data_IF_192585840867
#
_entry.id   IF_192585840867
#
_cell.length_a   1.000
_cell.length_b   1.000
_cell.length_c   1.000
_cell.angle_alpha   90.00
_cell.angle_beta   90.00
_cell.angle_gamma   90.00
#
_symmetry.space_group_name_H-M   'P 1'
#
loop_
_entity.id
_entity.type
_entity.pdbx_description
1 polymer ?
#
# COMPACT_ATOMS: atom_id res chain seq x y z
N UNK A 1 -9.93 9.39 -14.35
CA UNK A 1 -8.95 8.86 -12.57
C UNK A 1 -7.59 9.19 -13.89
N UNK A 2 -6.80 9.51 -13.11
CA UNK A 2 -5.00 9.97 -13.63
C UNK A 2 -4.77 8.84 -13.42
N UNK A 3 -3.98 7.91 -14.87
CA UNK A 3 -3.10 6.85 -14.23
C UNK A 3 -2.29 7.15 -15.12
N UNK A 4 -0.61 6.38 -14.74
CA UNK A 4 0.28 6.43 -15.78
C UNK A 4 0.67 4.72 -16.04
N UNK A 5 0.49 4.66 -17.68
CA UNK A 5 0.98 3.51 -18.18
C UNK A 5 2.39 3.40 -18.96
N UNK A 6 3.08 2.23 -18.01
CA UNK A 6 4.42 1.96 -18.50
C UNK A 6 4.48 0.69 -20.24
N UNK A 7 4.55 0.38 -20.78
CA UNK A 7 4.59 -0.43 -21.77
C UNK A 7 6.09 -0.90 -21.98
N UNK A 8 6.79 -2.38 -21.65
CA UNK A 8 7.66 -2.64 -22.10
C UNK A 8 7.37 -3.74 -22.78
N UNK A 9 8.37 -3.88 -24.39
CA UNK A 9 7.78 -4.90 -25.48
C UNK A 9 8.85 -5.72 -25.07
N UNK A 10 8.40 -6.94 -25.80
CA UNK A 10 9.50 -7.95 -25.62
C UNK A 10 9.01 -9.29 -24.41
N UNK A 11 9.41 -10.14 -24.71
CA UNK A 11 9.62 -11.17 -23.59
C UNK A 11 9.66 -10.84 -22.59
N UNK A 12 9.03 -11.70 -21.19
CA UNK A 12 9.57 -11.78 -19.90
C UNK A 12 10.55 -11.81 -20.11
N UNK A 13 11.58 -12.45 -20.57
CA UNK A 13 12.71 -12.72 -20.26
C UNK A 13 13.82 -11.67 -20.53
N UNK A 14 13.55 -10.84 -22.02
CA UNK A 14 14.24 -9.84 -22.16
C UNK A 14 13.97 -8.25 -21.51
N UNK A 15 12.61 -8.38 -21.34
CA UNK A 15 11.74 -7.29 -20.03
C UNK A 15 12.05 -7.32 -18.95
N UNK A 16 12.96 -8.25 -18.19
CA UNK A 16 13.06 -8.46 -16.41
C UNK A 16 14.08 -7.63 -15.72
N UNK A 17 15.20 -7.41 -16.58
CA UNK A 17 15.98 -6.43 -16.16
C UNK A 17 15.28 -4.68 -15.52
N UNK A 18 14.49 -4.31 -16.95
CA UNK A 18 14.45 -3.02 -17.05
C UNK A 18 12.44 -3.24 -15.82
N UNK A 19 12.12 -4.66 -15.81
CA UNK A 19 11.00 -4.36 -14.87
C UNK A 19 11.33 -4.49 -13.13
N UNK A 20 12.59 -4.80 -13.07
CA UNK A 20 12.93 -5.17 -11.75
C UNK A 20 13.45 -3.55 -11.27
N UNK A 21 13.98 -2.75 -12.25
CA UNK A 21 14.32 -1.35 -11.82
C UNK A 21 13.31 -0.85 -11.83
N UNK A 22 11.72 -1.28 -12.39
CA UNK A 22 10.29 -0.41 -11.67
C UNK A 22 10.56 -0.97 -10.45
N UNK A 23 10.14 -2.39 -10.10
CA UNK A 23 9.86 -2.81 -9.09
C UNK A 23 10.66 -2.45 -7.91
N UNK A 24 12.04 -1.69 -7.89
CA UNK A 24 12.80 -1.15 -7.14
C UNK A 24 12.56 0.81 -6.65
N UNK A 25 12.21 1.33 -8.22
CA UNK A 25 11.79 2.10 -8.17
C UNK A 25 10.06 2.94 -7.27
N UNK A 26 9.01 1.52 -7.32
CA UNK A 26 7.67 1.00 -6.89
C UNK A 26 8.47 0.71 -5.17
N UNK A 27 9.01 -0.05 -5.27
CA UNK A 27 9.18 0.00 -3.52
C UNK A 27 10.07 1.07 -2.92
N UNK A 28 10.97 1.65 -3.41
CA UNK A 28 11.37 3.25 -3.11
C UNK A 28 10.31 3.99 -2.73
N UNK A 29 9.24 3.95 -3.71
CA UNK A 29 8.12 5.04 -3.37
C UNK A 29 7.02 4.67 -2.27
N UNK A 30 6.84 3.05 -2.65
CA UNK A 30 5.82 2.66 -1.81
C UNK A 30 6.22 1.64 -0.91
N UNK A 31 6.63 1.74 -0.19
CA UNK A 31 7.53 1.08 0.74
C UNK A 31 6.39 -0.36 1.53
N UNK A 32 5.40 0.24 1.19
CA UNK A 32 4.18 -0.29 1.71
C UNK A 32 2.97 -1.13 1.13
N UNK A 33 2.60 -2.33 1.17
CA UNK A 33 1.28 -2.55 0.56
C UNK A 33 -0.05 -3.24 1.71
N UNK A 34 -0.84 -2.41 1.98
CA UNK A 34 -1.95 -2.98 2.33
C UNK A 34 -2.32 -4.11 1.72
N UNK A 35 -2.62 -4.07 0.65
CA UNK A 35 -3.23 -5.65 -0.13
C UNK A 35 -2.26 -6.06 -1.04
N UNK A 36 -1.47 -7.29 -1.26
CA UNK A 36 -0.91 -7.66 -2.62
C UNK A 36 -1.61 -9.36 -2.83
N UNK A 37 -1.98 -8.91 -4.35
CA UNK A 37 -2.73 -10.14 -5.34
C UNK A 37 -1.20 -10.28 -6.30
N UNK A 38 -1.34 -12.00 -6.56
CA UNK A 38 -0.14 -12.19 -7.32
C UNK A 38 -0.43 -13.82 -8.25
N UNK A 39 -0.46 -13.61 -9.76
CA UNK A 39 -1.37 -14.79 -10.01
C UNK A 39 -0.05 -15.37 -10.48
N UNK A 40 0.36 -16.67 -10.16
CA UNK A 40 1.63 -17.35 -10.38
C UNK A 40 1.23 -19.17 -10.63
N UNK A 41 2.26 -19.65 -10.96
CA UNK A 41 2.49 -20.86 -10.86
C UNK A 41 3.04 -21.57 -9.72
N UNK A 42 3.84 -20.77 -9.23
CA UNK A 42 4.34 -21.04 -7.94
C UNK A 42 4.25 -20.43 -7.21
N UNK A 43 4.14 -21.32 -5.92
CA UNK A 43 3.19 -20.21 -4.51
C UNK A 43 4.55 -19.72 -4.13
N UNK A 44 4.44 -18.29 -3.58
CA UNK A 44 5.39 -16.99 -3.31
C UNK A 44 5.40 -17.55 -1.91
N UNK A 45 6.51 -16.98 -1.24
CA UNK A 45 7.03 -17.20 0.07
C UNK A 45 6.14 -16.39 0.73
N UNK A 46 6.07 -16.99 2.00
CA UNK A 46 5.07 -16.98 2.94
C UNK A 46 6.01 -14.74 3.42
N UNK A 47 5.06 -13.52 3.46
CA UNK A 47 5.84 -12.66 3.51
C UNK A 47 5.83 -12.27 4.86
N UNK A 48 6.83 -11.54 5.23
CA UNK A 48 7.22 -11.45 6.98
C UNK A 48 6.84 -10.28 7.05
N UNK A 49 6.05 -10.67 8.19
CA UNK A 49 5.44 -8.78 8.70
C UNK A 49 4.61 -9.40 10.01
N UNK A 50 4.52 -8.69 10.92
CA UNK A 50 4.10 -8.44 12.27
C UNK A 50 3.30 -7.10 12.47
N UNK A 51 1.73 -7.18 12.72
CA UNK A 51 1.14 -6.08 13.25
C UNK A 51 1.34 -6.00 15.01
N UNK A 52 1.81 -5.36 15.41
CA UNK A 52 1.62 -5.09 17.17
C UNK A 52 1.31 -4.24 17.36
N UNK A 53 0.35 -4.72 18.52
CA UNK A 53 -0.33 -3.53 19.65
C UNK A 53 0.25 -3.36 20.63
N UNK A 54 1.03 -1.97 21.01
CA UNK A 54 2.43 -2.10 22.04
C UNK A 54 2.24 -0.74 23.03
N UNK A 55 2.95 -0.10 23.18
CA UNK A 55 3.26 1.12 24.13
C UNK A 55 4.57 1.50 23.41
N UNK A 56 4.80 3.10 23.79
CA UNK A 56 5.32 4.06 23.09
C UNK A 56 6.95 3.66 23.25
N UNK A 57 6.92 3.09 24.36
CA UNK A 57 8.76 2.57 24.62
C UNK A 57 8.99 1.83 23.22
N UNK A 58 8.35 0.57 22.93
CA UNK A 58 8.70 -0.07 21.93
C UNK A 58 8.14 0.06 20.91
N UNK A 59 7.93 1.36 20.36
CA UNK A 59 7.42 2.67 18.69
C UNK A 59 8.86 3.02 18.86
N UNK A 60 9.52 3.52 20.18
CA UNK A 60 10.70 4.07 19.99
C UNK A 60 11.89 3.58 19.62
N UNK A 61 11.99 1.67 20.37
CA UNK A 61 12.98 1.00 19.71
C UNK A 61 13.36 0.37 18.74
N UNK A 62 11.49 0.15 17.80
CA UNK A 62 11.41 -0.49 16.35
C UNK A 62 11.72 0.40 15.68
N UNK A 63 11.19 1.89 15.97
CA UNK A 63 12.07 2.99 15.26
C UNK A 63 13.88 3.14 15.14
N UNK A 64 14.10 2.93 16.14
CA UNK A 64 15.85 2.83 16.23
C UNK A 64 16.53 1.44 15.87
N UNK A 65 15.92 0.40 15.69
CA UNK A 65 16.49 -0.75 15.18
C UNK A 65 17.02 -0.64 14.15
N UNK A 66 18.19 -0.81 13.98
CA UNK A 66 18.81 -1.13 12.84
C UNK A 66 18.26 -2.22 11.64
N UNK A 67 17.89 -2.65 11.90
CA UNK A 67 17.46 -4.04 10.69
C UNK A 67 15.95 -3.50 10.47
N UNK A 68 14.73 -2.83 11.29
CA UNK A 68 13.76 -2.27 10.91
C UNK A 68 13.91 -1.19 9.63
N UNK A 69 12.97 -1.67 8.56
CA UNK A 69 13.48 -1.31 7.33
C UNK A 69 12.02 0.29 7.04
N UNK A 70 10.89 -0.60 7.46
CA UNK A 70 9.82 0.04 7.44
C UNK A 70 8.96 0.11 8.71
N UNK A 71 8.02 1.29 9.07
CA UNK A 71 7.42 1.29 10.41
C UNK A 71 6.00 2.32 10.33
N UNK A 72 5.22 1.56 10.04
CA UNK A 72 3.83 2.21 10.19
C UNK A 72 3.19 2.88 11.67
N UNK A 73 2.78 3.42 12.42
CA UNK A 73 2.32 3.91 13.61
C UNK A 73 1.24 4.28 14.07
N UNK A 74 0.28 4.24 14.83
CA UNK A 74 -1.03 4.80 15.15
C UNK A 74 -1.35 4.72 16.28
N UNK A 75 -2.05 6.07 17.23
CA UNK A 75 -2.75 5.57 18.00
C UNK A 75 -3.76 4.66 18.35
N UNK A 76 -3.84 3.82 19.44
CA UNK A 76 -4.39 2.42 19.51
C UNK A 76 -5.64 2.95 20.25
N UNK A 77 -6.05 4.16 21.08
CA UNK A 77 -7.05 4.70 21.78
C UNK A 77 -8.06 6.05 21.03
N UNK A 78 -7.10 5.97 19.42
CA UNK A 78 -8.15 7.14 18.79
C UNK A 78 -9.54 6.88 18.11
N UNK A 79 -10.35 6.62 18.96
CA UNK A 79 -11.99 6.61 18.59
C UNK A 79 -11.97 8.04 17.98
N UNK A 80 -12.29 7.28 16.51
CA UNK A 80 -12.94 8.69 15.75
C UNK A 80 -14.47 8.72 15.93
N UNK A 81 -14.72 9.41 16.74
CA UNK A 81 -16.40 9.75 16.59
C UNK A 81 -17.22 9.86 15.10
N UNK A 82 -16.30 10.40 14.23
CA UNK A 82 -16.77 9.74 12.64
C UNK A 82 -15.67 9.47 11.62
N UNK A 83 -16.65 8.14 11.28
CA UNK A 83 -15.80 7.00 10.71
C UNK A 83 -16.14 7.69 9.13
N UNK A 84 -16.43 8.81 8.44
CA UNK A 84 -16.39 9.27 7.12
C UNK A 84 -15.10 10.31 7.39
N UNK A 85 -14.88 10.76 8.58
CA UNK A 85 -13.87 11.87 8.83
C UNK A 85 -12.46 11.30 9.80
N UNK A 86 -12.22 9.69 9.77
CA UNK A 86 -11.43 9.46 10.58
C UNK A 86 -10.29 9.20 10.24
N UNK A 87 -9.29 10.88 10.84
CA UNK A 87 -8.82 10.93 10.73
C UNK A 87 -7.35 10.33 12.20
N UNK A 88 -6.55 9.84 12.05
CA UNK A 88 -5.69 9.39 13.16
C UNK A 88 -4.20 10.29 12.64
N UNK A 89 -3.60 10.21 14.04
CA UNK A 89 -2.27 10.35 13.93
C UNK A 89 -1.49 9.65 13.72
N UNK A 90 -0.32 9.36 12.73
CA UNK A 90 0.44 8.46 12.47
C UNK A 90 1.74 9.25 12.27
N UNK A 91 2.61 8.13 12.46
CA UNK A 91 4.27 7.45 12.02
C UNK A 91 4.53 6.79 11.12
N UNK A 92 4.88 7.42 9.91
CA UNK A 92 5.87 6.45 9.12
C UNK A 92 7.21 6.56 9.21
N UNK A 93 7.96 5.08 9.29
CA UNK A 93 9.12 5.25 9.39
C UNK A 93 9.72 4.26 8.24
N UNK A 94 10.59 4.95 7.13
CA UNK A 94 10.57 4.77 5.64
C UNK A 94 12.32 4.68 5.70
N UNK A 95 12.95 3.66 5.99
CA UNK A 95 14.46 3.58 5.29
C UNK A 95 15.62 4.88 6.07
N UNK A 96 15.30 5.64 7.14
CA UNK A 96 15.96 6.07 7.87
C UNK A 96 15.20 7.69 7.70
N UNK A 97 13.87 7.80 7.20
CA UNK A 97 13.01 8.59 6.91
C UNK A 97 12.01 8.83 7.95
N UNK A 98 11.37 9.83 8.38
CA UNK A 98 10.34 10.05 9.42
C UNK A 98 9.33 10.64 8.95
N UNK A 99 7.94 10.61 8.56
CA UNK A 99 6.76 11.05 8.45
C UNK A 99 5.73 11.29 9.29
N UNK A 100 5.55 12.47 10.07
CA UNK A 100 4.58 12.12 11.08
C UNK A 100 3.44 13.51 10.66
N UNK A 101 2.69 12.98 10.64
CA UNK A 101 1.33 13.25 10.46
C UNK A 101 0.11 13.53 11.41
N UNK A 102 0.24 14.98 12.10
CA UNK A 102 -0.45 14.77 13.42
C UNK A 102 -1.52 16.30 13.06
N UNK A 103 -2.82 16.23 13.71
CA UNK A 103 -3.94 17.27 14.51
C UNK A 103 -2.77 18.55 14.67
N UNK A 104 -3.64 19.63 14.40
CA UNK A 104 -3.13 20.50 14.99
C UNK A 104 -3.15 21.10 16.56
N UNK A 105 -3.72 20.30 17.70
CA UNK A 105 -3.61 19.92 18.60
C UNK A 105 -2.57 19.84 19.22
N UNK A 106 -2.62 18.34 19.10
CA UNK A 106 -1.07 17.33 19.48
C UNK A 106 0.36 18.37 18.76
N UNK A 107 -0.07 19.09 17.58
CA UNK A 107 1.12 19.79 17.07
C UNK A 107 1.24 20.90 18.15
N UNK A 108 0.26 21.48 18.56
CA UNK A 108 0.66 22.50 19.51
C UNK A 108 1.30 22.14 20.87
N UNK A 109 1.48 20.73 20.94
CA UNK A 109 1.46 20.49 22.45
C UNK A 109 3.28 20.13 22.13
N UNK A 110 3.57 19.55 20.86
CA UNK A 110 5.14 20.07 20.27
C UNK A 110 6.10 20.59 20.84
N UNK A 111 7.27 21.06 21.70
CA UNK A 111 7.86 21.96 21.34
C UNK A 111 8.38 22.37 20.38
N UNK A 112 8.77 23.59 20.02
CA UNK A 112 9.99 24.18 19.38
C UNK A 112 9.84 23.41 17.74
N UNK A 113 8.76 22.96 17.18
CA UNK A 113 8.47 22.27 15.62
C UNK A 113 7.92 23.65 14.93
N UNK A 114 7.21 25.03 15.70
CA UNK A 114 6.40 25.31 15.15
C UNK A 114 6.79 26.48 13.56
N UNK A 115 8.31 26.77 13.94
CA UNK A 115 8.74 26.93 12.86
C UNK A 115 9.97 26.55 12.04
N UNK A 116 10.19 25.21 12.49
CA UNK A 116 11.02 24.09 11.91
C UNK A 116 10.82 24.32 9.93
N UNK A 117 11.76 24.60 9.12
CA UNK A 117 11.55 24.04 7.75
C UNK A 117 11.10 22.50 7.33
N UNK A 118 11.22 21.88 8.30
CA UNK A 118 10.44 20.44 8.50
C UNK A 118 9.15 20.11 8.87
N UNK A 119 8.79 21.65 8.79
CA UNK A 119 7.11 21.16 9.25
C UNK A 119 6.38 21.80 7.91
N UNK A 120 5.60 21.12 7.55
CA UNK A 120 4.25 21.61 6.38
C UNK A 120 2.81 21.83 6.79
N UNK A 121 2.49 22.52 6.61
CA UNK A 121 0.92 22.39 6.89
C UNK A 121 0.55 22.31 5.69
N UNK A 122 -0.35 21.37 6.17
CA UNK A 122 -1.76 20.46 4.80
C UNK A 122 -2.37 21.32 5.00
N UNK A 123 -2.91 21.23 3.89
CA UNK A 123 -4.38 22.18 3.69
C UNK A 123 -5.90 21.13 4.02
N UNK A 124 -6.72 21.70 4.76
CA UNK A 124 -7.94 21.81 5.37
C UNK A 124 -8.92 20.07 5.01
N UNK A 125 -9.74 19.86 6.26
CA UNK A 125 -10.38 19.34 5.96
C UNK A 125 -11.74 20.15 6.52
N UNK A 126 -12.40 20.46 5.71
CA UNK A 126 -13.96 21.23 6.44
C UNK A 126 -14.45 19.94 7.41
N UNK A 127 -14.76 20.25 8.57
CA UNK A 127 -15.65 19.40 9.53
C UNK A 127 -16.82 20.29 10.10
N UNK A 128 -17.72 19.81 9.51
CA UNK A 128 -19.17 20.90 9.63
C UNK A 128 -20.91 20.05 8.97
N UNK A 129 -21.54 20.03 9.96
CA UNK A 129 -22.85 19.69 9.24
C UNK A 129 -23.77 20.97 9.89
N UNK A 130 -24.72 21.66 8.96
CA UNK A 130 -25.41 22.68 9.28
C UNK A 130 -25.22 24.02 9.87
N UNK A 131 -24.51 24.71 8.96
CA UNK A 131 -24.08 26.51 8.99
C UNK A 131 -22.52 26.65 10.03
N UNK A 132 -22.02 25.81 10.88
CA UNK A 132 -21.03 25.58 11.96
C UNK A 132 -19.59 24.89 11.83
N UNK A 133 -18.88 25.53 10.50
CA UNK A 133 -17.59 24.54 9.84
C UNK A 133 -16.56 25.12 11.26
N UNK A 134 -16.13 24.46 11.16
CA UNK A 134 -14.61 23.96 12.34
C UNK A 134 -13.66 24.30 11.11
N UNK A 135 -12.48 24.60 11.02
CA UNK A 135 -11.21 24.26 9.94
C UNK A 135 -10.50 23.91 11.03
N UNK A 136 -9.76 22.58 10.91
CA UNK A 136 -9.07 21.47 11.71
C UNK A 136 -8.14 21.57 10.77
N UNK A 137 -6.72 21.72 10.73
CA UNK A 137 -5.15 22.10 10.51
C UNK A 137 -4.53 20.73 10.79
N UNK A 138 -3.45 20.48 10.01
CA UNK A 138 -2.82 19.58 9.71
C UNK A 138 -1.40 19.86 9.40
N UNK A 139 -0.58 19.09 10.21
CA UNK A 139 0.59 19.36 9.80
C UNK A 139 1.71 18.25 9.86
N UNK A 140 2.53 18.11 8.56
CA UNK A 140 3.45 17.08 7.87
C UNK A 140 4.28 17.47 8.85
N UNK A 141 5.16 16.28 9.25
CA UNK A 141 6.32 16.82 9.76
C UNK A 141 7.91 15.49 9.42
N UNK A 142 8.38 16.17 8.43
CA UNK A 142 9.37 15.22 7.85
C UNK A 142 10.92 15.45 8.53
N UNK A 143 11.53 14.45 9.09
CA UNK A 143 12.80 14.39 9.86
C UNK A 143 13.27 13.08 9.71
N UNK A 144 14.86 12.86 9.66
CA UNK A 144 15.56 11.66 9.91
C UNK A 144 15.59 11.08 11.23
N UNK A 145 15.50 9.61 11.52
CA UNK A 145 15.88 8.79 12.55
C UNK A 145 16.63 9.19 13.58
N UNK A 146 17.59 10.06 13.18
CA UNK A 146 18.69 10.46 14.42
C UNK A 146 18.60 12.04 15.12
N UNK A 147 17.33 12.61 14.79
CA UNK A 147 16.80 13.67 15.57
C UNK A 147 16.55 13.02 16.99
N UNK A 148 16.94 14.43 17.51
CA UNK A 148 16.64 14.12 19.49
C UNK A 148 15.51 14.14 19.50
N UNK A 149 14.66 15.16 18.96
CA UNK A 149 13.19 15.89 19.22
C UNK A 149 12.56 14.37 18.53
N UNK A 150 12.74 13.65 17.92
CA UNK A 150 11.54 12.26 17.83
C UNK A 150 11.28 11.66 18.80
N UNK A 151 12.00 11.61 19.33
CA UNK A 151 11.94 10.90 21.10
C UNK A 151 10.45 11.75 21.77
N UNK A 152 10.77 12.74 21.97
CA UNK A 152 9.60 13.64 22.70
C UNK A 152 8.45 14.02 21.71
N UNK A 153 8.66 13.60 20.47
CA UNK A 153 7.71 13.93 19.48
C UNK A 153 6.66 12.12 20.29
N UNK A 154 7.25 11.32 19.91
CA UNK A 154 6.76 10.06 19.80
C UNK A 154 5.49 10.19 21.52
N UNK A 155 6.60 10.21 22.40
CA UNK A 155 6.20 10.43 23.77
C UNK A 155 4.59 11.45 24.00
N UNK A 156 4.91 12.52 23.08
CA UNK A 156 4.29 13.90 23.46
C UNK A 156 2.59 13.34 22.55
N UNK A 157 2.41 12.51 21.79
CA UNK A 157 1.82 12.34 20.71
C UNK A 157 0.91 10.33 20.56
N UNK A 158 1.71 9.61 21.03
CA UNK A 158 1.40 8.26 20.94
C UNK A 158 1.62 8.17 22.57
N UNK A 159 0.50 7.30 22.89
CA UNK A 159 0.61 6.90 23.82
C UNK A 159 0.12 5.26 24.17
N UNK A 160 -0.69 4.88 23.84
CA UNK A 160 -0.98 3.42 23.49
C UNK A 160 -1.15 3.29 21.78
N UNK A 161 0.14 2.30 21.37
CA UNK A 161 -0.26 2.33 19.31
C UNK A 161 -0.16 1.07 18.71
N UNK A 162 -1.03 1.20 17.53
CA UNK A 162 -0.95 0.23 17.21
C UNK A 162 0.32 0.42 16.13
N UNK A 163 1.46 -0.87 15.57
CA UNK A 163 2.67 -0.82 15.24
C UNK A 163 2.75 -1.37 13.95
N UNK A 164 2.35 -1.13 12.77
CA UNK A 164 2.87 -2.72 11.79
C UNK A 164 4.39 -2.12 11.64
N UNK A 165 4.90 -3.41 11.54
CA UNK A 165 6.11 -3.65 11.48
C UNK A 165 6.51 -4.76 10.80
N UNK A 166 7.20 -4.56 9.49
CA UNK A 166 7.79 -5.41 8.52
C UNK A 166 9.26 -6.13 9.12
N UNK A 167 8.73 -7.26 9.69
CA UNK A 167 10.12 -8.38 10.63
C UNK A 167 9.32 -9.86 11.02
N UNK A 168 10.15 -10.55 10.60
CA UNK A 168 9.41 -12.02 10.33
C UNK A 168 8.18 -12.30 11.23
N UNK A 169 6.99 -12.57 10.93
CA UNK A 169 6.12 -13.35 11.34
C UNK A 169 5.02 -13.95 10.45
N UNK A 170 5.02 -15.05 10.53
CA UNK A 170 3.87 -15.64 9.33
C UNK A 170 2.81 -14.67 9.28
N UNK A 171 2.49 -14.30 7.87
CA UNK A 171 1.26 -14.36 7.07
C UNK A 171 0.67 -15.06 6.50
N UNK A 172 -0.96 -15.37 6.43
CA UNK A 172 -1.35 -16.17 5.94
C UNK A 172 -1.52 -16.15 4.32
N UNK A 173 -0.98 -17.18 4.15
CA UNK A 173 -1.10 -16.76 2.13
C UNK A 173 -2.20 -17.47 2.11
N UNK A 174 -3.52 -16.55 1.73
CA UNK A 174 -4.76 -17.10 0.52
C UNK A 174 -4.35 -17.68 -0.62
N UNK A 175 -4.74 -18.82 -0.85
CA UNK A 175 -4.95 -19.50 -2.30
C UNK A 175 -6.15 -19.24 -2.47
N UNK A 176 -6.57 -18.39 -3.80
CA UNK A 176 -7.86 -19.06 -4.52
C UNK A 176 -7.66 -19.36 -6.13
N UNK A 177 -8.35 -19.98 -6.73
CA UNK A 177 -8.62 -20.49 -7.79
C UNK A 177 -9.35 -18.91 -8.79
N UNK A 178 -8.72 -18.81 -9.63
CA UNK A 178 -9.03 -17.08 -10.43
C UNK A 178 -9.05 -17.73 -11.51
N UNK A 179 -9.50 -17.17 -11.96
CA UNK A 179 -9.97 -16.99 -13.92
C UNK A 179 -9.32 -16.02 -14.30
N UNK A 180 -8.56 -15.61 -15.53
CA UNK A 180 -8.36 -15.01 -16.20
C UNK A 180 -9.30 -14.60 -17.31
N UNK A 181 -9.88 -13.36 -17.83
CA UNK A 181 -10.24 -13.26 -19.01
C UNK A 181 -9.86 -13.02 -20.05
N UNK A 182 -10.33 -13.17 -21.11
CA UNK A 182 -10.02 -13.14 -22.62
C UNK A 182 -9.70 -11.40 -23.02
N UNK A 183 -8.80 -10.98 -23.38
CA UNK A 183 -8.22 -9.51 -23.35
C UNK A 183 -8.36 -8.91 -24.75
N UNK A 184 -8.97 -9.03 -25.57
CA UNK A 184 -9.41 -8.80 -26.72
C UNK A 184 -10.33 -7.51 -27.01
N UNK A 185 -10.01 -6.79 -27.78
CA UNK A 185 -10.33 -4.99 -27.97
C UNK A 185 -10.72 -4.45 -26.98
N UNK A 186 -9.93 -4.72 -25.74
CA UNK A 186 -10.01 -3.36 -24.41
C UNK A 186 -9.14 -2.45 -24.80
N UNK A 187 -9.66 -1.07 -24.85
CA UNK A 187 -8.75 -0.11 -24.04
C UNK A 187 -7.72 -0.26 -23.15
N UNK A 188 -6.70 0.48 -23.00
CA UNK A 188 -5.63 0.45 -21.98
C UNK A 188 -6.29 0.42 -20.20
N UNK A 189 -7.47 1.16 -20.46
CA UNK A 189 -7.62 1.20 -18.84
C UNK A 189 -9.07 0.26 -18.42
N UNK A 190 -10.28 -0.08 -19.87
CA UNK A 190 -11.14 -1.28 -19.28
C UNK A 190 -10.02 -2.63 -19.41
N UNK A 191 -9.25 -2.88 -19.77
CA UNK A 191 -8.05 -3.72 -19.42
C UNK A 191 -7.79 -3.83 -17.78
N UNK A 192 -7.13 -2.76 -17.42
CA UNK A 192 -6.98 -2.59 -15.91
C UNK A 192 -7.71 -2.61 -15.11
N UNK A 193 -9.42 -2.30 -15.64
CA UNK A 193 -10.47 -2.30 -14.80
C UNK A 193 -10.91 -3.61 -14.31
N UNK A 194 -10.89 -4.66 -15.64
CA UNK A 194 -10.85 -5.91 -15.91
C UNK A 194 -10.10 -6.78 -14.86
N UNK A 195 -8.74 -6.39 -14.92
CA UNK A 195 -7.87 -7.29 -14.51
C UNK A 195 -7.96 -7.13 -12.87
N UNK A 196 -7.99 -5.91 -12.42
CA UNK A 196 -8.32 -5.44 -11.30
C UNK A 196 -9.39 -6.15 -10.55
N UNK A 197 -10.50 -6.15 -10.87
CA UNK A 197 -12.20 -7.00 -10.66
C UNK A 197 -11.65 -8.25 -10.58
N UNK A 198 -11.14 -8.92 -11.31
CA UNK A 198 -10.82 -10.78 -11.51
C UNK A 198 -10.07 -10.60 -10.26
N UNK A 199 -9.47 -9.87 -9.55
CA UNK A 199 -8.31 -9.97 -8.54
C UNK A 199 -8.87 -10.09 -6.85
N UNK A 200 -9.64 -9.06 -7.37
CA UNK A 200 -10.53 -8.42 -5.94
C UNK A 200 -11.44 -9.00 -5.64
N UNK A 201 -12.31 -9.47 -6.73
CA UNK A 201 -13.75 -10.29 -5.96
C UNK A 201 -13.68 -11.57 -5.86
N UNK A 202 -14.73 -12.32 -5.39
CA UNK A 202 -14.32 -13.50 -5.01
C UNK A 202 -14.76 -14.18 -6.40
N UNK A 203 -14.60 -15.33 -6.99
CA UNK A 203 -14.82 -15.97 -8.15
C UNK A 203 -16.39 -16.20 -8.37
N UNK A 204 -17.04 -16.43 -7.16
CA UNK A 204 -18.73 -16.49 -7.32
C UNK A 204 -19.27 -15.21 -6.97
N UNK A 205 -18.43 -14.25 -6.62
CA UNK A 205 -19.38 -12.79 -6.83
C UNK A 205 -18.64 -11.99 -8.01
N UNK A 206 -18.03 -12.76 -8.89
CA UNK A 206 -17.91 -12.57 -10.33
C UNK A 206 -19.57 -12.96 -11.28
N UNK A 207 -20.16 -11.77 -10.71
CA UNK A 207 -21.89 -12.15 -11.79
C UNK A 207 -21.39 -12.42 -12.79
N UNK A 208 -22.50 -13.09 -13.75
CA UNK A 208 -21.83 -13.92 -14.93
C UNK A 208 -23.35 -13.03 -15.83
N UNK A 209 -22.96 -11.20 -15.66
CA UNK A 209 -24.19 -10.41 -16.24
C UNK A 209 -23.77 -10.35 -17.97
N UNK A 210 -24.69 -10.28 -18.26
CA UNK A 210 -25.10 -10.27 -20.11
C UNK A 210 -24.11 -9.36 -20.70
N UNK A 211 -23.02 -8.89 -20.07
CA UNK A 211 -22.34 -8.35 -21.09
C UNK A 211 -20.93 -9.13 -21.13
N UNK A 212 -20.19 -9.96 -20.49
CA UNK A 212 -19.49 -10.61 -20.89
C UNK A 212 -19.57 -12.24 -21.87
N UNK A 213 -21.01 -12.76 -21.65
CA UNK A 213 -21.51 -13.62 -23.06
C UNK A 213 -21.21 -12.69 -24.58
N UNK A 214 -21.00 -11.28 -24.80
CA UNK A 214 -20.47 -10.59 -26.10
C UNK A 214 -19.45 -11.22 -26.91
N UNK A 215 -18.50 -11.86 -25.69
CA UNK A 215 -16.84 -11.70 -25.88
C UNK A 215 -16.61 -13.17 -25.84
N UNK A 216 -17.71 -14.70 -26.05
CA UNK A 216 -17.08 -15.50 -26.29
C UNK A 216 -15.84 -16.61 -25.13
N UNK A 217 -16.38 -15.86 -23.93
CA UNK A 217 -15.28 -16.02 -23.08
C UNK A 217 -15.36 -17.60 -22.92
N UNK A 218 -14.25 -18.71 -23.57
CA UNK A 218 -14.84 -19.42 -22.53
C UNK A 218 -13.65 -20.00 -21.10
N UNK A 219 -14.41 -19.87 -20.49
CA UNK A 219 -13.73 -20.34 -18.82
C UNK A 219 -13.67 -22.03 -18.79
N UNK A 220 -12.99 -22.19 -19.85
CA UNK A 220 -11.81 -23.52 -19.79
C UNK A 220 -10.78 -23.22 -19.92
N UNK A 221 -10.15 -21.90 -20.07
CA UNK A 221 -8.77 -21.38 -20.60
C UNK A 221 -7.76 -21.28 -18.91
N UNK A 222 -7.45 -21.93 -18.60
CA UNK A 222 -6.29 -21.35 -17.65
C UNK A 222 -6.88 -21.06 -16.33
N UNK A 223 -6.87 -22.10 -15.21
CA UNK A 223 -6.99 -21.57 -14.00
C UNK A 223 -5.09 -21.38 -13.48
N UNK A 224 -5.58 -20.25 -13.14
CA UNK A 224 -3.95 -20.01 -12.41
C UNK A 224 -4.52 -19.84 -10.94
N UNK A 225 -3.40 -20.20 -10.15
CA UNK A 225 -3.43 -19.86 -8.41
C UNK A 225 -3.38 -18.21 -7.98
N UNK A 226 -4.31 -17.57 -7.82
CA UNK A 226 -3.91 -16.30 -6.91
C UNK A 226 -3.52 -16.42 -5.35
N UNK A 227 -2.42 -15.70 -5.30
CA UNK A 227 -1.81 -15.61 -3.99
C UNK A 227 -2.26 -14.30 -3.49
N UNK A 228 -3.49 -14.15 -2.37
CA UNK A 228 -3.51 -13.35 -1.47
C UNK A 228 -3.24 -12.81 -0.45
N UNK A 229 -2.12 -11.76 0.40
CA UNK A 229 -1.63 -11.08 1.20
C UNK A 229 -2.06 -9.58 1.44
N UNK A 230 -2.30 -9.30 2.94
CA UNK A 230 -2.94 -8.29 3.62
C UNK A 230 -1.12 -8.16 4.51
N UNK A 231 -0.59 -6.60 4.40
CA UNK A 231 0.05 -6.12 4.72
C UNK A 231 1.32 -6.28 4.85
N UNK A 232 2.06 -6.28 3.68
CA UNK A 232 3.36 -6.56 3.65
C UNK A 232 3.85 -5.62 2.75
N UNK A 233 5.16 -5.81 3.08
CA UNK A 233 6.18 -4.85 2.42
C UNK A 233 6.38 -5.33 1.38
N UNK A 234 7.27 -4.07 0.54
CA UNK A 234 7.29 -3.69 -1.14
C UNK A 234 8.78 -4.67 -1.37
N UNK A 235 9.38 -4.80 -0.08
CA UNK A 235 10.35 -5.51 -0.47
C UNK A 235 9.99 -7.41 -0.87
N UNK A 236 9.03 -7.98 -0.35
CA UNK A 236 8.44 -8.98 -0.58
C UNK A 236 8.41 -9.40 -2.12
N UNK A 237 8.10 -7.81 -2.71
CA UNK A 237 8.06 -8.38 -4.27
C UNK A 237 9.05 -8.83 -4.99
N UNK A 238 10.46 -8.42 -4.61
CA UNK A 238 11.41 -9.02 -4.78
C UNK A 238 11.41 -10.79 -4.89
N UNK A 239 10.88 -11.04 -3.77
CA UNK A 239 11.19 -12.30 -3.28
C UNK A 239 9.91 -13.47 -4.23
N UNK A 240 9.14 -12.81 -5.20
CA UNK A 240 8.57 -13.52 -5.84
C UNK A 240 8.91 -14.45 -7.01
N UNK A 241 8.76 -15.73 -7.36
CA UNK A 241 9.14 -16.11 -7.89
C UNK A 241 8.33 -15.59 -9.53
N UNK A 242 9.76 -15.49 -10.49
CA UNK A 242 9.62 -14.24 -11.72
C UNK A 242 8.90 -14.97 -12.77
N UNK A 243 7.60 -16.22 -12.43
CA UNK A 243 6.72 -16.67 -13.20
C UNK A 243 5.13 -16.21 -13.33
N UNK A 244 5.31 -15.41 -12.47
CA UNK A 244 3.91 -14.86 -12.30
C UNK A 244 3.44 -13.78 -13.12
N UNK A 245 2.27 -13.95 -13.42
CA UNK A 245 1.66 -13.33 -15.16
C UNK A 245 1.26 -11.96 -14.74
N UNK A 246 0.32 -11.74 -13.48
CA UNK A 246 -0.17 -10.36 -12.46
C UNK A 246 0.47 -9.93 -10.89
N UNK A 247 0.72 -9.40 -11.16
CA UNK A 247 0.48 -8.16 -9.82
C UNK A 247 -0.21 -7.40 -9.37
N UNK A 248 -0.84 -7.06 -8.65
CA UNK A 248 -2.01 -6.27 -8.20
C UNK A 248 -1.25 -5.60 -6.83
N UNK A 249 -0.94 -4.49 -6.40
CA UNK A 249 -0.55 -4.12 -5.64
C UNK A 249 -0.97 -2.78 -4.69
N UNK A 250 -1.79 -3.20 -3.81
CA UNK A 250 -2.91 -1.59 -3.40
C UNK A 250 -2.37 -1.06 -1.80
N UNK A 251 -1.90 0.39 -1.94
CA UNK A 251 -2.24 1.07 -1.47
C UNK A 251 -3.25 1.88 -0.43
N UNK A 252 -3.25 2.66 0.49
CA UNK A 252 -4.52 2.85 0.67
C UNK A 252 -4.86 3.99 -0.18
N UNK A 253 -4.26 4.70 -1.29
CA UNK A 253 -4.79 5.70 -2.11
C UNK A 253 -4.06 5.78 -3.09
N UNK A 254 -3.54 4.21 -3.51
CA UNK A 254 -2.60 3.91 -4.78
C UNK A 254 -2.77 2.69 -5.28
N UNK A 255 -2.86 2.63 -6.37
CA UNK A 255 -2.99 0.91 -6.79
C UNK A 255 -1.67 1.02 -8.05
N UNK A 256 -0.73 0.06 -7.97
CA UNK A 256 0.12 -0.40 -9.00
C UNK A 256 -0.05 -2.09 -9.65
N UNK A 257 -0.87 -1.81 -10.76
CA UNK A 257 -0.83 -3.38 -11.72
C UNK A 257 -0.35 -3.92 -12.84
N UNK A 258 0.78 -4.67 -12.20
CA UNK A 258 1.53 -5.18 -13.53
C UNK A 258 0.98 -6.12 -14.08
N UNK A 259 0.89 -6.86 -15.54
CA UNK A 259 0.41 -7.53 -16.63
C UNK A 259 1.64 -7.88 -17.41
N UNK A 260 2.03 -9.08 -17.10
CA UNK A 260 3.21 -9.45 -18.22
C UNK A 260 2.26 -10.41 -18.88
N UNK A 261 2.92 -10.30 -20.19
CA UNK A 261 2.09 -11.15 -21.57
C UNK A 261 3.50 -11.90 -22.38
N UNK A 262 3.55 -13.01 -22.86
CA UNK A 262 4.33 -13.14 -23.53
C UNK A 262 4.99 -12.26 -24.19
N UNK A 263 4.70 -11.06 -24.85
CA UNK A 263 5.28 -10.59 -25.77
C UNK A 263 5.29 -8.75 -25.09
N UNK A 264 5.00 -8.32 -24.08
CA UNK A 264 4.61 -7.03 -23.08
C UNK A 264 4.85 -7.40 -22.03
N UNK A 265 5.24 -6.37 -20.93
CA UNK A 265 4.81 -6.03 -19.81
C UNK A 265 4.10 -4.71 -19.69
N UNK A 266 3.33 -4.51 -18.84
CA UNK A 266 2.29 -3.32 -18.83
C UNK A 266 2.15 -3.29 -17.45
N UNK A 267 2.26 -1.80 -17.04
CA UNK A 267 2.34 -1.30 -15.39
C UNK A 267 1.59 -0.12 -15.06
N UNK A 268 0.41 -0.21 -14.64
CA UNK A 268 -0.18 1.13 -14.20
C UNK A 268 -0.18 1.32 -12.79
N UNK A 269 0.45 2.67 -12.64
CA UNK A 269 0.22 3.68 -11.35
C UNK A 269 -0.53 4.30 -11.59
N UNK A 270 -2.09 4.04 -10.63
CA UNK A 270 -2.89 4.94 -10.15
C UNK A 270 -2.89 5.59 -9.11
N UNK A 271 -3.05 6.76 -8.88
CA UNK A 271 -3.21 7.60 -7.72
C UNK A 271 -4.04 8.50 -7.53
#
# INVERSE_FOLDING_TARGET
MTYKLTTLHGPPSETQEILQTHIQRISATHPYFTKVHVVTNTPPPKPTAQVIRSTITYLWDVVNDSTTTYVFAKPADEININPDLSFTNTLEFNKGKIRIVVHQDKFQMIPNLKNSSRVKKLSQDKVGHGGNYFVKYKYLIEMDKVVPELKGIIDTIFSEVEITTFQPTEVELQTNQVQLPSLQDLDNYELYECLSLVLNVSKDSIVRDDNFSRYEINWSQELVNKYTVADVSSEWINEIPQDWTIASLHGETYHILIHRTPSSTKIWEII
#
